data_IF_261744840491
#
_entry.id   IF_261744840491
#
_cell.length_a   1.000
_cell.length_b   1.000
_cell.length_c   1.000
_cell.angle_alpha   90.00
_cell.angle_beta   90.00
_cell.angle_gamma   90.00
#
_symmetry.space_group_name_H-M   'P 1'
#
loop_
_entity.id
_entity.type
_entity.pdbx_description
1 polymer ?
#
# COMPACT_ATOMS: atom_id res chain seq x y z
N UNK A 1 4.12 -44.21 -1.82
CA UNK A 1 5.05 -43.36 -1.52
C UNK A 1 4.89 -42.03 -0.57
N UNK A 2 5.25 -41.99 0.75
CA UNK A 2 4.48 -40.93 1.43
C UNK A 2 5.59 -39.73 0.91
N UNK A 3 5.13 -38.52 0.63
CA UNK A 3 6.08 -37.49 0.66
C UNK A 3 7.27 -37.05 1.58
N UNK A 4 8.68 -37.29 1.64
CA UNK A 4 9.27 -36.73 2.84
C UNK A 4 8.73 -35.45 3.57
N UNK A 5 8.67 -34.70 5.19
CA UNK A 5 8.12 -33.63 5.51
C UNK A 5 9.46 -32.52 4.68
N UNK A 6 10.54 -32.84 4.27
CA UNK A 6 11.52 -32.12 3.57
C UNK A 6 11.55 -31.88 2.17
N UNK A 7 10.23 -32.44 1.42
CA UNK A 7 9.95 -31.96 0.40
C UNK A 7 8.93 -30.89 0.58
N UNK A 8 8.48 -30.30 1.38
CA UNK A 8 7.30 -29.25 1.73
C UNK A 8 7.67 -27.78 1.93
N UNK A 9 6.82 -27.19 1.56
CA UNK A 9 7.25 -25.64 1.78
C UNK A 9 7.16 -25.25 3.18
N UNK A 10 7.93 -24.26 3.22
CA UNK A 10 8.14 -24.03 5.54
C UNK A 10 6.78 -22.48 5.46
N UNK A 11 5.69 -22.13 4.81
CA UNK A 11 4.97 -21.80 4.48
C UNK A 11 4.40 -22.01 5.88
N UNK A 12 3.86 -20.57 7.10
CA UNK A 12 2.81 -20.80 7.75
C UNK A 12 1.31 -20.50 7.59
N UNK A 13 0.62 -20.56 8.31
CA UNK A 13 -1.06 -20.31 8.10
C UNK A 13 -1.15 -18.71 8.08
N UNK A 14 -0.29 -18.15 8.70
CA UNK A 14 0.44 -16.35 8.62
C UNK A 14 0.83 -15.55 7.49
N UNK A 15 1.41 -16.65 6.63
CA UNK A 15 2.07 -16.82 5.38
C UNK A 15 0.73 -16.82 4.24
N UNK A 16 -0.22 -17.49 4.28
CA UNK A 16 -1.08 -18.06 3.20
C UNK A 16 -2.64 -17.01 3.53
N UNK A 17 -2.94 -16.49 2.72
CA UNK A 17 -3.89 -15.89 2.09
C UNK A 17 -5.32 -16.25 3.15
N UNK A 18 -6.34 -15.53 4.05
CA UNK A 18 -7.25 -15.62 4.67
C UNK A 18 -8.46 -16.65 3.61
N UNK A 19 -8.45 -17.77 3.96
CA UNK A 19 -9.44 -18.86 3.37
C UNK A 19 -8.94 -19.20 2.25
N UNK A 20 -7.54 -19.33 1.78
CA UNK A 20 -6.87 -20.39 0.85
C UNK A 20 -6.56 -21.62 1.76
N UNK A 21 -6.22 -22.43 1.15
CA UNK A 21 -5.87 -24.06 1.45
C UNK A 21 -4.17 -24.31 1.27
N UNK A 22 -3.77 -24.80 1.83
CA UNK A 22 -2.23 -25.22 1.45
C UNK A 22 -1.59 -27.03 2.42
N UNK A 23 -0.63 -27.14 1.91
CA UNK A 23 -0.20 -28.76 2.12
C UNK A 23 1.15 -27.98 3.07
N UNK A 24 0.49 -28.53 4.90
CA UNK A 24 1.93 -27.90 5.54
C UNK A 24 3.03 -28.67 5.63
N UNK A 25 3.95 -28.81 6.50
CA UNK A 25 5.19 -28.94 6.59
C UNK A 25 4.78 -30.80 7.22
N UNK A 26 3.53 -30.77 8.24
CA UNK A 26 2.97 -32.07 8.31
C UNK A 26 2.54 -33.11 7.40
N UNK A 27 2.37 -32.35 5.86
CA UNK A 27 1.65 -33.13 4.84
C UNK A 27 0.39 -32.78 4.96
N UNK A 28 -0.68 -32.29 5.78
CA UNK A 28 -1.94 -32.27 5.92
C UNK A 28 -1.92 -30.79 5.41
N UNK A 29 -3.65 -31.36 5.06
CA UNK A 29 -4.13 -29.93 4.49
C UNK A 29 -4.30 -28.64 5.85
N UNK A 30 -4.37 -27.02 5.49
CA UNK A 30 -4.27 -26.15 6.30
C UNK A 30 -4.55 -24.91 5.65
N UNK A 31 -5.44 -24.02 6.45
CA UNK A 31 -6.32 -23.02 6.03
C UNK A 31 -5.10 -21.76 6.28
N UNK A 32 -4.43 -20.99 5.45
CA UNK A 32 -4.14 -19.45 5.84
C UNK A 32 -5.37 -18.50 6.26
N UNK A 33 -4.56 -17.83 6.76
CA UNK A 33 -5.09 -16.77 7.82
C UNK A 33 -4.36 -15.20 7.58
N UNK A 34 -3.90 -15.08 6.80
CA UNK A 34 -3.18 -13.76 6.28
C UNK A 34 -4.62 -12.55 5.69
N UNK A 35 -4.84 -11.57 6.64
CA UNK A 35 -6.07 -10.95 6.28
C UNK A 35 -5.59 -10.50 4.45
N UNK A 36 -7.13 -10.39 4.00
CA UNK A 36 -6.86 -10.04 2.56
C UNK A 36 -7.40 -8.67 2.88
N UNK A 37 -6.29 -7.28 1.89
CA UNK A 37 -6.36 -5.87 1.80
C UNK A 37 -7.46 -5.73 0.58
N UNK A 38 -8.48 -5.38 1.56
CA UNK A 38 -9.27 -4.08 -0.26
C UNK A 38 -8.46 -3.11 -0.66
N UNK A 39 -8.53 -3.35 -1.93
CA UNK A 39 -8.10 -1.99 -2.75
C UNK A 39 -8.74 -0.41 -2.26
N UNK A 40 -8.01 0.36 -2.01
CA UNK A 40 -8.45 1.29 -1.62
C UNK A 40 -7.44 2.80 -2.35
N UNK A 41 -7.95 3.94 -2.64
CA UNK A 41 -7.27 4.82 -3.34
C UNK A 41 -7.23 5.70 -2.11
N UNK A 42 -6.00 6.41 -1.78
CA UNK A 42 -5.56 6.74 -0.09
C UNK A 42 -5.03 8.34 -0.76
N UNK A 43 -5.90 9.91 -0.73
CA UNK A 43 -4.81 10.48 -0.96
C UNK A 43 -4.01 11.36 0.24
N UNK A 44 -3.23 11.63 -0.13
CA UNK A 44 -2.06 12.00 0.88
C UNK A 44 -1.99 13.77 0.88
N UNK A 45 -1.99 14.67 1.53
CA UNK A 45 -2.06 15.89 1.78
C UNK A 45 -0.40 16.16 2.72
N UNK A 46 0.39 17.58 2.33
CA UNK A 46 1.63 17.80 3.10
C UNK A 46 1.31 17.52 4.38
N UNK A 47 2.50 16.63 5.18
CA UNK A 47 2.64 16.19 6.87
C UNK A 47 1.59 15.34 6.78
N UNK A 48 0.75 14.57 5.77
CA UNK A 48 0.32 13.21 6.11
C UNK A 48 0.85 11.79 5.74
N UNK A 49 0.28 10.79 6.72
CA UNK A 49 1.13 9.61 6.14
C UNK A 49 -0.03 8.81 6.23
N UNK A 50 0.47 7.06 5.88
CA UNK A 50 -0.63 6.68 5.61
C UNK A 50 -0.32 5.04 5.53
N UNK A 51 -0.25 4.43 6.61
CA UNK A 51 0.11 2.75 7.74
C UNK A 51 -0.40 1.73 6.48
N UNK A 52 0.74 1.48 5.86
CA UNK A 52 -0.37 0.54 5.21
C UNK A 52 -0.10 -1.08 5.97
N UNK A 53 -1.61 -1.27 5.79
CA UNK A 53 -1.76 -2.73 7.01
C UNK A 53 -0.84 -3.87 6.05
N UNK A 54 -0.66 -5.16 7.07
CA UNK A 54 0.26 -6.20 6.79
C UNK A 54 -0.94 -7.02 6.19
N UNK A 55 -0.92 -7.72 5.02
CA UNK A 55 -1.91 -8.58 4.34
C UNK A 55 -1.94 -8.77 3.20
N UNK A 56 -2.48 -9.60 1.91
CA UNK A 56 -2.77 -9.53 0.95
C UNK A 56 -3.04 -8.46 0.04
N UNK A 57 -2.75 -7.92 -0.40
CA UNK A 57 -3.23 -6.77 -1.26
C UNK A 57 -3.49 -6.87 -2.28
N UNK A 58 -4.53 -6.40 -2.83
CA UNK A 58 -5.09 -7.04 -4.24
C UNK A 58 -4.21 -6.54 -5.60
N UNK A 59 -3.35 -5.75 -5.39
CA UNK A 59 -2.65 -4.92 -6.58
C UNK A 59 -3.27 -3.65 -6.90
N UNK A 60 -4.81 -3.74 -6.52
CA UNK A 60 -5.23 -2.38 -7.02
C UNK A 60 -5.29 -1.02 -6.18
N UNK A 61 -4.82 -1.29 -5.16
CA UNK A 61 -4.99 -0.39 -3.94
C UNK A 61 -3.52 0.97 -4.91
N UNK A 62 -4.04 2.08 -4.47
CA UNK A 62 -2.89 3.41 -4.94
C UNK A 62 -3.01 4.55 -3.71
N UNK A 63 -1.78 4.71 -3.35
CA UNK A 63 -1.62 6.32 -2.73
C UNK A 63 -1.20 7.06 -3.35
N UNK A 64 -1.96 7.91 -3.57
CA UNK A 64 -2.06 9.42 -4.02
C UNK A 64 -1.05 10.63 -3.55
N UNK A 65 -0.43 11.34 -4.12
CA UNK A 65 -0.46 12.84 -3.12
C UNK A 65 -1.52 13.46 -4.19
N UNK A 66 -1.62 14.76 -3.02
CA UNK A 66 -2.90 15.62 -3.53
C UNK A 66 -1.82 16.88 -4.39
N UNK A 67 -2.16 17.28 -4.99
CA UNK A 67 -1.08 18.24 -6.13
C UNK A 67 -0.72 19.52 -5.23
N UNK A 68 0.32 19.95 -5.56
CA UNK A 68 0.81 21.29 -4.75
C UNK A 68 0.22 22.65 -4.83
N UNK A 69 -0.95 22.82 -6.13
CA UNK A 69 -1.77 23.77 -6.50
C UNK A 69 -2.72 23.75 -5.61
N UNK A 70 -3.40 22.25 -5.01
CA UNK A 70 -4.44 22.27 -4.05
C UNK A 70 -4.23 22.64 -2.81
N UNK A 71 -2.95 22.93 -2.22
CA UNK A 71 -2.28 22.84 -0.79
C UNK A 71 -1.75 23.93 -0.94
N UNK A 72 -1.57 25.01 -1.88
CA UNK A 72 -0.73 26.56 -1.66
C UNK A 72 -1.97 27.44 -2.94
N UNK A 73 -2.96 27.43 -2.14
CA UNK A 73 -3.95 28.62 -2.42
C UNK A 73 -2.61 30.21 -2.56
N UNK A 74 -3.05 30.59 -3.92
CA UNK A 74 -2.35 32.05 -3.79
C UNK A 74 -3.41 32.68 -4.61
N UNK A 75 -2.67 34.27 -4.36
CA UNK A 75 -3.84 35.44 -5.17
C UNK A 75 -2.48 36.22 -5.48
N UNK A 76 -1.24 36.18 -5.70
CA UNK A 76 -0.44 37.40 -6.03
C UNK A 76 -0.47 36.88 -7.63
N UNK A 77 -0.60 38.54 -8.34
CA UNK A 77 -0.58 38.75 -9.46
C UNK A 77 0.57 39.22 -9.29
N UNK A 78 1.19 39.40 -10.77
CA UNK A 78 2.67 40.17 -11.21
C UNK A 78 3.12 41.15 -10.44
N UNK A 79 2.08 42.19 -10.40
CA UNK A 79 2.41 43.47 -9.52
C UNK A 79 2.93 43.21 -8.06
N UNK A 80 2.48 42.07 -7.80
CA UNK A 80 3.06 42.01 -6.31
C UNK A 80 4.60 41.07 -5.85
N UNK A 81 4.76 40.81 -7.28
CA UNK A 81 6.31 40.05 -7.74
C UNK A 81 7.35 41.42 -7.60
N UNK A 82 8.14 41.66 -6.63
CA UNK A 82 9.19 42.46 -6.93
C UNK A 82 10.31 42.18 -7.90
N UNK A 83 10.42 43.65 -8.31
CA UNK A 83 11.16 43.85 -10.00
C UNK A 83 12.68 42.68 -10.05
N UNK A 84 12.53 41.93 -10.78
CA UNK A 84 13.63 41.09 -10.79
C UNK A 84 13.80 39.87 -10.11
N UNK A 85 12.61 39.36 -9.41
CA UNK A 85 12.40 38.42 -8.97
C UNK A 85 11.50 37.29 -9.60
N UNK A 86 11.74 35.61 -9.45
CA UNK A 86 11.07 35.28 -9.93
C UNK A 86 9.96 34.23 -8.74
N UNK A 87 8.90 33.78 -8.59
CA UNK A 87 8.11 33.29 -7.67
C UNK A 87 7.21 32.51 -8.82
N UNK A 88 7.23 31.32 -8.33
CA UNK A 88 5.96 30.05 -8.79
C UNK A 88 4.61 30.62 -7.95
N UNK A 89 3.57 30.81 -8.96
CA UNK A 89 2.45 31.25 -8.25
C UNK A 89 1.16 30.24 -8.99
N UNK A 90 0.48 29.31 -7.93
CA UNK A 90 -0.57 28.55 -8.24
C UNK A 90 -1.52 29.12 -8.53
#
# INVERSE_FOLDING_TARGET
MSAQASAFGNAEAMDVAAGKTFTSTAGLEATGTMPIIEAKIITLNCGQTHTIPAGCHSGSGKVKAASLASQTARTAAAKDIASGKTAWVN
#
